data_IF_418273806115
#
_entry.id   IF_418273806115
#
_cell.length_a   1.000
_cell.length_b   1.000
_cell.length_c   1.000
_cell.angle_alpha   90.00
_cell.angle_beta   90.00
_cell.angle_gamma   90.00
#
_symmetry.space_group_name_H-M   'P 1'
#
loop_
_entity.id
_entity.type
_entity.pdbx_description
1 polymer ?
#
# COMPACT_ATOMS: atom_id res chain seq x y z
N UNK A 1 -4.64 44.10 -28.12
CA UNK A 1 -5.41 43.09 -27.74
C UNK A 1 -5.85 42.13 -28.69
N UNK A 2 -5.50 40.83 -28.51
CA UNK A 2 -6.14 40.51 -29.60
C UNK A 2 -7.00 39.16 -28.94
N UNK A 3 -8.09 39.22 -29.38
CA UNK A 3 -9.48 38.51 -29.51
C UNK A 3 -9.10 37.46 -30.24
N UNK A 4 -9.17 35.78 -29.31
CA UNK A 4 -9.28 34.67 -29.55
C UNK A 4 -10.32 34.12 -30.27
N UNK A 5 -10.24 33.68 -31.47
CA UNK A 5 -11.30 33.30 -32.20
C UNK A 5 -11.44 31.52 -31.97
N UNK A 6 -12.36 31.24 -31.25
CA UNK A 6 -12.62 30.13 -30.82
C UNK A 6 -13.54 28.99 -32.29
N UNK A 7 -12.82 28.54 -32.59
CA UNK A 7 -12.96 27.76 -34.18
C UNK A 7 -13.38 26.38 -33.25
N UNK A 8 -14.87 26.61 -32.55
CA UNK A 8 -15.55 25.00 -32.09
C UNK A 8 -17.10 25.39 -33.26
N UNK A 9 -16.94 25.26 -34.76
CA UNK A 9 -17.65 24.75 -35.41
C UNK A 9 -18.00 23.67 -35.66
N UNK A 10 -18.88 23.22 -34.25
CA UNK A 10 -20.05 22.07 -34.45
C UNK A 10 -20.82 22.26 -35.65
N UNK A 11 -20.64 21.18 -36.42
CA UNK A 11 -21.60 21.09 -37.67
C UNK A 11 -22.81 21.26 -36.86
N UNK A 12 -24.25 22.27 -36.72
CA UNK A 12 -25.25 22.14 -36.28
C UNK A 12 -26.30 21.35 -37.77
N UNK A 13 -26.25 20.48 -38.55
CA UNK A 13 -27.02 19.99 -38.82
C UNK A 13 -28.37 19.25 -38.77
N UNK A 14 -28.65 18.90 -37.58
CA UNK A 14 -29.09 17.98 -36.64
C UNK A 14 -30.69 18.74 -36.48
N UNK A 15 -30.52 20.17 -36.43
CA UNK A 15 -31.49 21.23 -36.07
C UNK A 15 -32.47 22.61 -36.84
N UNK A 16 -32.13 21.64 -38.41
CA UNK A 16 -33.24 21.74 -39.46
C UNK A 16 -34.25 21.54 -39.57
N UNK A 17 -35.54 22.07 -39.79
CA UNK A 17 -36.64 21.57 -39.89
C UNK A 17 -37.38 20.81 -41.25
N UNK A 18 -36.23 19.71 -41.34
CA UNK A 18 -36.47 18.64 -42.50
C UNK A 18 -37.75 18.26 -42.65
N UNK A 19 -38.98 18.82 -43.29
CA UNK A 19 -40.42 18.28 -43.16
C UNK A 19 -40.84 16.57 -44.77
N UNK A 20 -39.43 16.35 -44.98
CA UNK A 20 -39.37 15.17 -45.54
C UNK A 20 -40.42 13.92 -45.31
N UNK A 21 -41.68 13.57 -45.92
CA UNK A 21 -42.11 12.68 -46.35
C UNK A 21 -41.68 11.72 -47.53
N UNK A 22 -41.49 10.44 -46.97
CA UNK A 22 -40.94 9.41 -48.19
C UNK A 22 -42.31 8.38 -48.08
N UNK A 23 -41.71 7.52 -48.83
CA UNK A 23 -42.84 6.57 -49.53
C UNK A 23 -41.74 5.74 -48.81
N UNK A 24 -41.63 4.80 -48.38
CA UNK A 24 -41.07 4.32 -47.10
C UNK A 24 -41.87 2.73 -47.30
N UNK A 25 -41.14 1.57 -47.95
CA UNK A 25 -42.10 0.22 -47.33
C UNK A 25 -42.19 -0.32 -45.94
N UNK A 26 -43.35 -0.08 -45.58
CA UNK A 26 -43.34 -0.19 -44.00
C UNK A 26 -45.07 -0.43 -43.93
N UNK A 27 -45.22 -1.38 -43.00
CA UNK A 27 -46.63 -1.89 -42.13
C UNK A 27 -47.27 -1.21 -40.54
N UNK A 28 -48.11 -0.97 -40.20
CA UNK A 28 -48.74 -0.60 -39.23
C UNK A 28 -49.67 -1.62 -38.64
N UNK A 29 -49.12 -2.20 -37.47
CA UNK A 29 -49.96 -3.40 -36.69
C UNK A 29 -50.51 -2.77 -35.75
N UNK A 30 -52.05 -2.79 -35.39
CA UNK A 30 -52.52 -1.72 -33.95
C UNK A 30 -53.69 -2.80 -34.03
N UNK A 31 -54.26 -2.76 -32.82
CA UNK A 31 -55.42 -3.57 -32.28
C UNK A 31 -56.36 -1.71 -32.17
N UNK A 32 -57.34 -2.04 -33.01
CA UNK A 32 -58.30 -0.92 -32.90
C UNK A 32 -59.29 -0.96 -31.77
N UNK A 33 -60.44 -0.29 -31.65
CA UNK A 33 -60.95 0.52 -30.41
C UNK A 33 -62.25 -0.85 -30.36
N UNK A 34 -62.30 -1.40 -31.16
CA UNK A 34 -62.88 -2.91 -30.88
C UNK A 34 -62.24 -4.32 -30.95
N UNK A 35 -61.46 -3.98 -30.71
CA UNK A 35 -60.36 -4.90 -30.50
C UNK A 35 -60.23 -5.78 -31.63
N UNK A 36 -60.09 -5.36 -32.87
CA UNK A 36 -59.82 -5.74 -33.83
C UNK A 36 -58.25 -5.49 -34.58
N UNK A 37 -57.77 -6.46 -34.36
CA UNK A 37 -56.43 -6.54 -35.35
C UNK A 37 -56.17 -5.63 -36.41
N UNK A 38 -55.93 -4.71 -36.69
CA UNK A 38 -55.25 -3.55 -37.87
C UNK A 38 -53.71 -4.28 -38.31
N UNK A 39 -54.26 -4.74 -39.87
CA UNK A 39 -52.23 -4.51 -40.31
C UNK A 39 -52.44 -4.05 -42.13
N UNK A 40 -51.76 -2.68 -41.92
CA UNK A 40 -51.96 -1.73 -43.24
C UNK A 40 -50.73 -1.48 -43.56
N UNK A 41 -50.59 -1.30 -44.79
CA UNK A 41 -49.55 -0.89 -45.40
C UNK A 41 -49.26 0.80 -45.65
N UNK A 42 -48.01 1.54 -45.26
CA UNK A 42 -47.92 2.55 -45.11
C UNK A 42 -48.10 3.44 -46.01
N UNK A 43 -48.56 4.71 -46.46
CA UNK A 43 -49.00 5.37 -47.48
C UNK A 43 -47.33 6.44 -47.49
N UNK A 44 -47.27 6.76 -46.56
CA UNK A 44 -46.01 7.96 -46.27
C UNK A 44 -45.59 7.70 -44.83
N UNK A 45 -44.28 8.56 -45.00
CA UNK A 45 -43.95 8.39 -43.60
C UNK A 45 -42.68 9.36 -42.86
N UNK A 46 -42.94 10.37 -42.30
CA UNK A 46 -42.33 11.46 -41.74
C UNK A 46 -41.78 11.33 -40.35
N UNK A 47 -40.69 12.15 -40.01
CA UNK A 47 -40.69 12.21 -38.70
C UNK A 47 -41.34 12.54 -37.37
N UNK A 48 -42.98 13.39 -37.85
CA UNK A 48 -43.78 13.61 -37.30
C UNK A 48 -44.80 12.68 -37.14
N UNK A 49 -45.26 11.65 -38.31
CA UNK A 49 -46.60 10.53 -38.35
C UNK A 49 -46.30 10.64 -40.04
N UNK A 50 -47.32 9.48 -39.90
CA UNK A 50 -47.74 8.75 -41.07
C UNK A 50 -49.18 8.58 -41.54
N UNK A 51 -49.09 7.76 -42.63
CA UNK A 51 -50.64 7.34 -43.45
C UNK A 51 -50.72 6.26 -44.01
N UNK A 52 -51.47 5.87 -43.81
CA UNK A 52 -52.14 4.41 -44.09
C UNK A 52 -53.30 4.30 -44.71
N UNK A 53 -53.76 3.44 -45.77
CA UNK A 53 -55.62 3.00 -46.17
C UNK A 53 -55.95 2.00 -45.29
N UNK A 54 -56.94 2.53 -44.79
CA UNK A 54 -57.91 1.85 -44.17
C UNK A 54 -58.44 -0.42 -44.94
N UNK A 55 -58.35 -1.33 -44.86
CA UNK A 55 -58.62 -2.30 -44.92
C UNK A 55 -60.40 -2.28 -45.32
N UNK A 56 -60.71 -2.70 -46.65
CA UNK A 56 -61.85 -2.55 -46.98
C UNK A 56 -63.30 -3.34 -46.21
N UNK A 57 -62.79 -4.15 -44.83
CA UNK A 57 -63.37 -5.18 -44.13
C UNK A 57 -63.26 -4.37 -42.54
N UNK A 58 -62.69 -3.45 -42.26
CA UNK A 58 -61.80 -2.76 -40.81
C UNK A 58 -63.32 -1.61 -40.53
N UNK A 59 -63.30 -1.23 -38.76
CA UNK A 59 -64.16 -0.74 -38.74
C UNK A 59 -64.11 0.68 -38.88
N UNK A 60 -64.80 2.02 -39.06
CA UNK A 60 -64.23 3.04 -39.46
C UNK A 60 -63.34 3.88 -38.12
N UNK A 61 -62.71 4.07 -38.54
CA UNK A 61 -61.38 4.93 -37.84
C UNK A 61 -61.93 6.14 -37.92
N UNK A 62 -62.45 6.89 -35.83
CA UNK A 62 -62.39 8.31 -35.76
C UNK A 62 -61.19 9.07 -35.49
N UNK A 63 -61.37 10.35 -35.92
CA UNK A 63 -60.28 11.38 -36.12
C UNK A 63 -60.44 12.03 -34.28
N UNK A 64 -59.40 11.58 -33.62
CA UNK A 64 -58.59 11.90 -32.24
C UNK A 64 -58.55 10.37 -31.31
N UNK A 65 -59.07 9.19 -32.54
CA UNK A 65 -58.32 7.96 -31.61
C UNK A 65 -57.00 7.70 -31.25
N UNK A 66 -56.72 7.43 -29.86
CA UNK A 66 -54.95 7.30 -29.72
C UNK A 66 -54.86 5.71 -29.64
N UNK A 67 -53.99 5.12 -30.55
CA UNK A 67 -53.74 3.79 -30.69
C UNK A 67 -51.82 3.13 -30.42
N UNK A 68 -52.07 2.05 -29.93
CA UNK A 68 -50.77 2.16 -29.38
C UNK A 68 -50.16 0.74 -30.91
N UNK A 69 -48.82 0.62 -31.59
CA UNK A 69 -49.05 -0.13 -32.67
C UNK A 69 -47.70 -0.43 -32.54
N UNK A 70 -47.29 -1.02 -33.87
CA UNK A 70 -45.91 -1.60 -34.20
C UNK A 70 -45.96 -1.17 -35.62
N UNK A 71 -45.04 -0.44 -36.04
CA UNK A 71 -44.12 -0.08 -37.13
C UNK A 71 -43.29 -1.13 -37.71
N UNK A 72 -44.03 -1.99 -38.89
CA UNK A 72 -42.48 -2.98 -39.32
C UNK A 72 -42.30 -2.76 -40.55
N UNK A 73 -41.01 -2.37 -40.63
CA UNK A 73 -39.94 -2.01 -41.39
C UNK A 73 -39.60 -3.41 -42.53
N UNK A 74 -39.36 -3.40 -43.68
CA UNK A 74 -38.98 -4.34 -44.24
C UNK A 74 -38.07 -3.53 -45.18
N UNK A 75 -36.25 -3.62 -44.77
CA UNK A 75 -35.52 -3.06 -46.00
C UNK A 75 -34.29 -4.61 -46.28
N UNK A 76 -34.52 -4.71 -47.13
CA UNK A 76 -33.32 -6.15 -47.83
C UNK A 76 -34.14 -7.20 -47.12
N UNK A 77 -33.13 -7.91 -46.51
CA UNK A 77 -33.28 -9.33 -45.47
C UNK A 77 -33.60 -8.96 -44.04
N UNK A 78 -33.49 -7.87 -42.98
CA UNK A 78 -33.99 -7.48 -42.48
C UNK A 78 -35.19 -6.69 -41.60
N UNK A 79 -35.89 -7.58 -40.65
CA UNK A 79 -36.87 -6.44 -40.38
C UNK A 79 -36.87 -5.57 -39.21
N UNK A 80 -37.25 -4.69 -38.89
CA UNK A 80 -37.14 -3.29 -38.19
C UNK A 80 -38.56 -3.39 -37.53
N UNK A 81 -38.83 -3.29 -36.15
CA UNK A 81 -40.24 -3.07 -35.58
C UNK A 81 -40.03 -2.09 -34.81
N UNK A 82 -40.65 -1.00 -34.80
CA UNK A 82 -40.84 0.31 -33.84
C UNK A 82 -42.05 0.19 -33.10
N UNK A 83 -41.86 0.38 -31.99
CA UNK A 83 -43.56 0.32 -30.85
C UNK A 83 -43.72 2.16 -30.90
N UNK A 84 -44.79 2.38 -31.39
CA UNK A 84 -45.75 4.01 -31.67
C UNK A 84 -46.44 4.02 -30.80
N UNK A 85 -46.75 5.12 -30.02
CA UNK A 85 -48.22 5.82 -30.27
C UNK A 85 -48.57 6.23 -31.03
N UNK A 86 -49.90 6.32 -31.48
CA UNK A 86 -50.25 7.57 -32.38
C UNK A 86 -51.84 8.21 -32.56
N UNK A 87 -51.49 8.93 -32.39
CA UNK A 87 -53.51 9.62 -32.67
C UNK A 87 -53.60 9.77 -34.17
N UNK A 88 -54.85 9.97 -34.69
CA UNK A 88 -55.37 9.78 -35.56
C UNK A 88 -56.10 10.71 -36.12
N UNK A 89 -55.62 12.00 -36.39
CA UNK A 89 -55.66 13.42 -36.91
C UNK A 89 -56.54 13.57 -38.52
N UNK A 90 -56.34 12.81 -39.59
CA UNK A 90 -57.48 13.18 -40.30
C UNK A 90 -57.98 11.79 -40.79
N UNK A 91 -59.03 12.00 -41.59
CA UNK A 91 -59.68 10.93 -42.15
C UNK A 91 -60.45 10.87 -43.61
N UNK A 92 -60.09 10.95 -44.32
CA UNK A 92 -60.64 11.27 -45.73
C UNK A 92 -61.35 9.58 -46.27
N UNK A 93 -63.02 9.88 -46.19
CA UNK A 93 -63.96 9.23 -46.74
C UNK A 93 -64.09 8.14 -48.11
N UNK A 94 -62.77 9.32 -49.58
CA UNK A 94 -62.94 9.07 -50.71
C UNK A 94 -62.05 8.08 -50.89
N UNK A 95 -60.97 8.43 -50.70
CA UNK A 95 -59.56 7.78 -50.71
C UNK A 95 -59.09 6.97 -49.43
N UNK A 96 -60.21 6.47 -48.37
CA UNK A 96 -60.08 5.52 -47.52
C UNK A 96 -58.08 5.67 -46.34
N UNK A 97 -58.43 7.13 -46.50
CA UNK A 97 -56.61 7.60 -45.84
C UNK A 97 -56.75 7.88 -44.65
N UNK A 98 -56.53 7.55 -43.86
CA UNK A 98 -56.12 7.93 -42.42
C UNK A 98 -54.15 8.35 -42.21
N UNK A 99 -54.32 9.78 -41.77
CA UNK A 99 -53.27 10.27 -41.12
C UNK A 99 -52.98 10.35 -39.41
N UNK A 100 -51.75 9.85 -39.48
CA UNK A 100 -51.73 9.97 -38.20
C UNK A 100 -50.71 10.50 -37.37
N UNK A 101 -50.11 11.23 -36.62
CA UNK A 101 -49.35 11.48 -35.66
C UNK A 101 -48.90 11.04 -34.71
N UNK A 102 -47.69 10.91 -34.10
CA UNK A 102 -46.63 10.27 -33.46
C UNK A 102 -47.09 10.63 -31.99
N UNK A 103 -47.65 10.21 -31.23
CA UNK A 103 -47.26 10.59 -29.71
C UNK A 103 -46.52 10.01 -28.59
N UNK A 104 -46.02 10.78 -27.75
CA UNK A 104 -44.89 10.29 -26.81
C UNK A 104 -43.79 9.82 -27.24
N UNK A 105 -43.46 10.06 -28.57
CA UNK A 105 -41.79 9.40 -29.11
C UNK A 105 -40.40 9.57 -28.34
N UNK A 106 -40.03 8.67 -28.16
CA UNK A 106 -38.37 8.33 -27.12
C UNK A 106 -37.67 9.18 -27.33
N UNK A 107 -36.50 9.77 -27.20
CA UNK A 107 -35.15 10.42 -28.48
C UNK A 107 -34.96 9.28 -28.98
N UNK A 108 -34.97 8.04 -28.36
CA UNK A 108 -34.24 6.79 -29.37
C UNK A 108 -35.24 6.59 -30.61
N UNK A 109 -36.39 6.74 -30.52
CA UNK A 109 -37.30 6.16 -31.92
C UNK A 109 -37.32 7.40 -32.75
N UNK A 110 -37.19 8.83 -32.02
CA UNK A 110 -36.84 9.99 -33.01
C UNK A 110 -35.82 9.73 -34.06
N UNK A 111 -34.40 9.55 -33.05
CA UNK A 111 -33.76 9.40 -33.86
C UNK A 111 -33.30 8.24 -34.76
N UNK A 112 -33.84 6.88 -34.42
CA UNK A 112 -34.26 5.90 -35.05
C UNK A 112 -34.76 6.63 -36.64
N UNK A 113 -36.20 7.15 -36.24
CA UNK A 113 -37.36 7.13 -37.86
C UNK A 113 -36.07 7.99 -39.10
N UNK A 114 -35.68 9.59 -38.49
CA UNK A 114 -34.64 10.00 -38.54
C UNK A 114 -33.82 9.78 -39.69
N UNK A 115 -33.08 8.65 -38.56
CA UNK A 115 -31.84 7.90 -39.59
C UNK A 115 -32.70 6.88 -40.86
N UNK A 116 -33.60 6.65 -40.72
CA UNK A 116 -33.86 5.89 -41.22
C UNK A 116 -34.33 6.60 -42.81
N UNK A 117 -35.03 7.59 -42.43
CA UNK A 117 -35.81 8.59 -43.69
C UNK A 117 -34.66 9.04 -44.40
N UNK A 118 -33.90 10.07 -43.49
CA UNK A 118 -32.46 10.76 -44.22
C UNK A 118 -31.43 9.50 -44.92
N UNK A 119 -31.19 8.30 -44.34
CA UNK A 119 -30.39 6.97 -45.37
C UNK A 119 -31.15 6.47 -46.64
N UNK A 120 -32.98 6.79 -46.22
CA UNK A 120 -33.34 5.62 -47.81
C UNK A 120 -33.45 7.61 -48.54
N UNK A 121 -33.71 8.38 -48.53
CA UNK A 121 -33.47 9.87 -49.34
C UNK A 121 -32.04 9.79 -49.48
N UNK A 122 -31.36 9.30 -48.96
CA UNK A 122 -29.69 9.11 -49.65
C UNK A 122 -29.74 8.59 -50.61
N UNK A 123 -30.45 7.23 -50.54
CA UNK A 123 -30.29 6.36 -51.33
C UNK A 123 -29.09 5.33 -50.50
N UNK A 124 -28.88 5.34 -49.52
CA UNK A 124 -27.59 4.17 -48.75
C UNK A 124 -28.26 2.88 -48.26
N UNK A 125 -27.08 2.10 -48.20
CA UNK A 125 -28.09 0.63 -47.43
C UNK A 125 -27.82 1.02 -46.26
N UNK A 126 -29.21 1.00 -45.37
CA UNK A 126 -29.01 0.57 -43.93
C UNK A 126 -28.23 -0.27 -43.25
N UNK A 127 -27.21 -0.36 -42.86
CA UNK A 127 -26.53 -1.28 -42.02
C UNK A 127 -26.69 -0.77 -40.43
N UNK A 128 -26.99 -2.37 -39.99
CA UNK A 128 -27.18 -2.32 -38.58
C UNK A 128 -26.00 -1.92 -37.33
N UNK A 129 -24.66 -1.80 -37.93
CA UNK A 129 -24.00 -1.11 -37.12
C UNK A 129 -23.85 0.46 -36.75
N UNK A 130 -24.74 0.70 -38.28
CA UNK A 130 -24.40 2.35 -38.04
C UNK A 130 -25.49 2.42 -37.28
N UNK A 131 -26.81 2.05 -37.58
CA UNK A 131 -27.84 2.40 -36.31
C UNK A 131 -27.30 2.13 -34.98
N UNK A 132 -26.75 1.19 -34.56
CA UNK A 132 -25.87 1.12 -33.12
C UNK A 132 -25.24 2.29 -32.82
N UNK A 133 -24.28 2.80 -33.86
CA UNK A 133 -23.56 3.77 -33.76
C UNK A 133 -24.30 5.38 -33.26
N UNK A 134 -24.98 5.83 -34.34
CA UNK A 134 -26.26 6.26 -34.02
C UNK A 134 -26.75 6.58 -32.73
N UNK A 135 -27.30 5.16 -32.02
CA UNK A 135 -28.01 5.32 -31.02
C UNK A 135 -27.46 5.14 -29.92
N UNK A 136 -26.00 4.61 -30.23
CA UNK A 136 -24.84 5.18 -29.09
C UNK A 136 -23.81 6.33 -28.67
N UNK A 137 -24.54 7.19 -29.83
CA UNK A 137 -24.16 8.44 -29.66
C UNK A 137 -25.06 9.77 -29.07
N UNK A 138 -24.81 9.52 -28.16
CA UNK A 138 -25.37 10.80 -26.76
C UNK A 138 -25.23 12.34 -27.29
N UNK A 139 -25.80 12.53 -28.32
CA UNK A 139 -25.77 14.06 -28.49
C UNK A 139 -26.92 14.99 -28.01
N UNK A 140 -27.45 14.10 -26.97
CA UNK A 140 -28.56 15.04 -26.75
C UNK A 140 -27.89 15.87 -25.39
N UNK A 141 -27.74 17.38 -25.87
CA UNK A 141 -27.16 18.28 -24.72
C UNK A 141 -28.85 17.98 -23.92
N UNK A 142 -27.96 17.71 -22.90
CA UNK A 142 -29.20 17.80 -21.75
C UNK A 142 -29.59 19.72 -21.50
N UNK A 143 -31.02 19.90 -22.14
CA UNK A 143 -31.61 20.93 -22.17
C UNK A 143 -30.62 21.67 -20.52
N UNK A 144 -29.88 22.53 -21.06
CA UNK A 144 -28.72 23.45 -19.90
C UNK A 144 -30.44 23.95 -18.81
N UNK A 145 -30.08 23.24 -17.67
CA UNK A 145 -30.95 23.98 -16.89
C UNK A 145 -30.48 25.43 -16.60
N UNK A 146 -31.65 25.97 -16.75
CA UNK A 146 -31.33 27.52 -16.55
C UNK A 146 -31.43 27.44 -15.24
N UNK A 147 -30.80 27.41 -14.47
CA UNK A 147 -30.01 27.89 -13.15
C UNK A 147 -30.21 29.36 -13.25
N UNK A 148 -31.16 29.91 -12.53
CA UNK A 148 -30.94 31.65 -12.49
C UNK A 148 -29.77 32.30 -12.70
N UNK A 149 -30.26 33.11 -13.60
CA UNK A 149 -29.46 34.33 -13.43
C UNK A 149 -27.66 34.03 -13.93
N UNK A 150 -27.73 34.86 -15.19
CA UNK A 150 -25.96 35.65 -15.57
C UNK A 150 -25.61 36.66 -14.37
N UNK A 151 -25.87 36.15 -13.06
CA UNK A 151 -25.23 36.67 -12.24
C UNK A 151 -23.96 36.32 -11.75
N UNK A 152 -22.76 36.46 -11.84
CA UNK A 152 -21.82 36.38 -11.38
C UNK A 152 -21.74 35.31 -9.96
N UNK A 153 -20.94 34.75 -9.65
CA UNK A 153 -21.45 33.66 -7.99
C UNK A 153 -20.97 34.81 -6.97
N UNK A 154 -22.52 34.44 -6.54
CA UNK A 154 -22.55 35.64 -5.42
C UNK A 154 -21.63 35.47 -4.00
N UNK A 155 -21.43 36.59 -3.99
CA UNK A 155 -19.57 36.94 -2.52
C UNK A 155 -19.78 35.43 -1.14
N UNK A 156 -21.29 34.78 -1.15
CA UNK A 156 -21.00 34.01 -0.34
C UNK A 156 -20.92 32.38 -0.89
N UNK A 157 -21.41 32.77 -2.16
CA UNK A 157 -20.96 31.26 -3.31
C UNK A 157 -19.13 31.48 -3.53
N UNK A 158 -18.73 32.26 -3.55
CA UNK A 158 -17.19 32.40 -4.02
C UNK A 158 -16.41 32.39 -2.39
N UNK A 159 -16.92 32.57 -1.63
CA UNK A 159 -16.11 32.67 -0.36
C UNK A 159 -16.35 31.14 0.09
N UNK A 160 -17.44 30.44 0.15
CA UNK A 160 -17.62 28.54 0.25
C UNK A 160 -16.81 27.94 -0.91
N UNK A 161 -16.99 28.40 -2.01
CA UNK A 161 -15.75 28.15 -2.84
C UNK A 161 -14.44 27.88 -2.22
N UNK A 162 -13.79 29.06 -2.40
CA UNK A 162 -12.26 29.86 -1.76
C UNK A 162 -12.38 29.10 -0.48
N UNK A 163 -12.68 28.65 0.11
CA UNK A 163 -12.87 27.72 1.45
C UNK A 163 -12.54 26.50 1.63
N UNK A 164 -13.72 25.49 1.04
CA UNK A 164 -13.06 24.23 0.38
C UNK A 164 -12.27 24.13 -0.31
N UNK A 165 -11.91 24.86 -1.46
CA UNK A 165 -10.52 25.30 -2.25
C UNK A 165 -9.38 24.76 -1.50
N UNK A 166 -9.37 26.04 -0.58
CA UNK A 166 -8.01 26.25 0.86
C UNK A 166 -7.99 25.01 1.58
N UNK A 167 -9.37 24.39 1.83
CA UNK A 167 -9.24 23.82 3.10
C UNK A 167 -8.59 22.13 1.91
N UNK A 168 -8.68 21.66 0.84
CA UNK A 168 -8.51 20.51 0.08
C UNK A 168 -6.97 20.97 -0.55
N UNK A 169 -6.67 22.24 -0.81
CA UNK A 169 -4.87 22.55 -0.87
C UNK A 169 -4.42 22.16 0.61
N UNK A 170 -4.60 22.70 1.53
CA UNK A 170 -4.31 22.26 3.07
C UNK A 170 -3.81 20.91 3.09
N UNK A 171 -4.85 19.85 3.11
CA UNK A 171 -4.68 19.02 3.41
C UNK A 171 -3.76 17.90 2.01
N UNK A 172 -3.51 18.75 0.90
CA UNK A 172 -2.54 18.44 -0.08
C UNK A 172 -0.96 18.58 0.08
N UNK A 173 -1.49 19.53 0.55
CA UNK A 173 0.31 20.38 1.35
C UNK A 173 0.91 19.25 2.49
N UNK A 174 -0.20 19.40 3.03
CA UNK A 174 -0.10 17.73 4.34
C UNK A 174 0.52 16.73 4.13
N UNK A 175 -0.21 16.16 2.74
CA UNK A 175 -0.15 15.02 2.19
C UNK A 175 1.34 14.77 2.00
N UNK A 176 1.75 15.69 1.16
CA UNK A 176 2.95 16.28 0.60
C UNK A 176 3.93 16.33 1.34
N UNK A 177 4.08 17.24 2.55
CA UNK A 177 4.58 17.33 3.34
C UNK A 177 4.66 15.82 4.13
N UNK A 178 4.23 14.96 4.24
CA UNK A 178 3.95 13.50 5.17
C UNK A 178 5.02 12.68 3.74
N UNK A 179 4.81 12.48 2.39
CA UNK A 179 5.59 11.46 1.51
C UNK A 179 6.56 12.17 1.36
N UNK A 180 7.06 13.37 1.39
CA UNK A 180 8.53 13.99 1.39
C UNK A 180 9.63 13.64 2.65
N UNK A 181 8.84 13.32 3.77
CA UNK A 181 9.02 12.95 4.75
C UNK A 181 9.52 11.39 4.83
N UNK A 182 8.64 10.42 4.19
CA UNK A 182 8.91 9.20 3.97
C UNK A 182 9.93 8.99 3.01
N UNK A 183 9.97 10.16 2.10
CA UNK A 183 11.05 9.78 1.02
C UNK A 183 12.81 10.00 2.02
N UNK A 184 12.55 11.44 2.56
CA UNK A 184 13.75 11.22 3.27
C UNK A 184 13.99 10.17 4.18
N UNK A 185 13.43 9.94 4.95
CA UNK A 185 13.86 9.07 6.05
C UNK A 185 14.17 7.25 5.22
N UNK A 186 13.83 6.87 4.12
CA UNK A 186 13.65 5.83 3.32
C UNK A 186 15.41 5.85 2.55
N UNK A 187 15.36 6.75 1.72
CA UNK A 187 16.67 7.27 1.66
C UNK A 187 17.94 8.13 2.22
N UNK A 188 17.58 8.94 3.33
CA UNK A 188 19.27 9.41 4.20
C UNK A 188 18.99 9.12 5.44
N UNK A 189 17.94 7.91 6.10
CA UNK A 189 18.33 7.39 7.46
C UNK A 189 18.54 5.85 7.50
N UNK A 190 19.81 5.38 7.88
CA UNK A 190 20.28 3.87 7.82
C UNK A 190 19.60 3.70 9.06
N UNK A 191 18.85 2.21 9.43
CA UNK A 191 18.53 1.78 11.00
C UNK A 191 19.02 0.45 11.11
N UNK A 192 19.27 0.11 12.41
CA UNK A 192 20.21 -0.69 12.50
C UNK A 192 18.75 -2.26 12.83
N UNK A 193 19.25 -3.38 11.93
CA UNK A 193 18.09 -4.51 11.94
C UNK A 193 18.37 -5.06 13.32
N UNK A 194 19.26 -4.46 14.38
CA UNK A 194 19.05 -5.01 16.01
C UNK A 194 20.14 -4.64 16.26
N UNK A 195 19.98 -3.78 17.83
CA UNK A 195 20.85 -3.23 18.71
C UNK A 195 20.89 -3.55 20.13
N UNK A 196 21.77 -3.41 20.76
CA UNK A 196 21.51 -3.96 22.70
C UNK A 196 23.01 -3.34 23.53
N UNK A 197 22.33 -2.79 24.53
CA UNK A 197 23.28 -2.49 25.67
C UNK A 197 24.35 -3.21 26.02
N UNK A 198 25.35 -3.48 25.74
CA UNK A 198 26.99 -4.33 26.19
C UNK A 198 27.98 -3.48 26.54
N UNK A 199 28.02 -4.28 27.91
CA UNK A 199 29.04 -3.59 28.71
C UNK A 199 30.47 -4.86 29.01
N UNK A 200 31.78 -4.30 28.79
CA UNK A 200 32.71 -5.33 28.74
C UNK A 200 33.11 -6.10 29.72
N UNK A 201 32.63 -7.29 29.24
CA UNK A 201 33.23 -8.49 30.31
C UNK A 201 34.33 -9.19 30.02
N UNK A 202 34.78 -10.28 31.20
CA UNK A 202 36.15 -10.80 30.64
C UNK A 202 35.81 -11.84 31.67
N UNK A 203 36.04 -12.90 30.61
CA UNK A 203 35.89 -14.37 30.74
C UNK A 203 37.27 -15.21 31.95
N UNK A 204 36.73 -15.21 33.11
CA UNK A 204 37.85 -16.15 33.18
C UNK A 204 37.88 -17.60 33.04
N UNK A 205 38.52 -18.33 32.72
CA UNK A 205 38.68 -19.85 32.18
C UNK A 205 39.60 -20.48 32.38
N UNK A 206 39.32 -21.95 32.87
CA UNK A 206 40.30 -23.49 33.62
C UNK A 206 41.20 -23.39 32.78
N UNK A 207 42.61 -23.26 33.39
CA UNK A 207 43.49 -23.67 32.41
C UNK A 207 43.84 -25.03 32.41
N UNK A 208 42.97 -25.94 33.01
CA UNK A 208 43.23 -27.55 33.07
C UNK A 208 42.21 -28.05 33.71
N UNK A 209 41.93 -28.75 33.52
CA UNK A 209 40.56 -29.61 33.95
C UNK A 209 40.75 -30.23 34.99
N UNK A 210 39.21 -30.09 36.06
CA UNK A 210 39.52 -30.12 37.47
C UNK A 210 38.47 -30.05 37.79
N UNK A 211 38.64 -29.62 39.43
CA UNK A 211 37.69 -29.39 39.78
C UNK A 211 37.67 -27.85 40.47
N UNK A 212 36.63 -26.95 41.20
CA UNK A 212 36.98 -25.48 41.27
C UNK A 212 36.39 -25.14 42.55
N UNK A 213 36.62 -24.54 43.40
CA UNK A 213 35.93 -23.90 44.89
C UNK A 213 36.70 -22.49 44.05
N UNK A 214 35.18 -21.65 44.64
CA UNK A 214 34.82 -20.26 44.74
C UNK A 214 35.39 -19.70 46.04
N UNK A 215 36.41 -18.66 45.78
CA UNK A 215 37.13 -17.92 47.29
C UNK A 215 35.87 -16.36 47.08
N UNK A 216 34.99 -16.43 46.13
CA UNK A 216 34.31 -15.02 45.97
C UNK A 216 32.71 -15.00 46.01
N UNK A 217 31.63 -14.54 45.99
CA UNK A 217 30.49 -14.59 46.12
C UNK A 217 30.19 -14.10 44.94
N UNK A 218 29.38 -13.84 43.96
CA UNK A 218 28.65 -13.68 42.84
C UNK A 218 27.95 -11.70 43.15
N UNK A 219 28.59 -10.88 42.29
CA UNK A 219 28.58 -9.29 42.94
C UNK A 219 29.65 -8.96 43.59
N UNK A 220 30.59 -9.95 43.74
CA UNK A 220 31.62 -9.37 44.97
C UNK A 220 32.38 -8.01 43.97
N UNK A 221 33.50 -7.27 44.35
CA UNK A 221 34.38 -6.14 44.43
C UNK A 221 35.26 -6.94 44.51
N UNK A 222 36.48 -7.15 43.26
CA UNK A 222 37.62 -7.44 43.40
C UNK A 222 39.01 -6.87 42.71
N UNK A 223 40.01 -7.35 43.55
CA UNK A 223 40.81 -6.31 42.93
C UNK A 223 41.96 -6.85 41.92
N UNK A 224 42.49 -6.24 41.19
CA UNK A 224 43.62 -7.33 40.16
C UNK A 224 44.60 -7.85 41.13
N UNK A 225 44.37 -8.63 40.60
CA UNK A 225 45.48 -9.94 41.37
C UNK A 225 45.16 -10.96 42.51
N UNK A 226 43.56 -10.12 42.77
CA UNK A 226 43.23 -11.28 43.73
C UNK A 226 42.82 -12.59 43.80
N UNK A 227 43.02 -13.05 44.41
CA UNK A 227 42.11 -14.72 44.24
C UNK A 227 40.90 -15.08 44.26
N UNK A 228 40.13 -15.13 43.00
CA UNK A 228 39.19 -15.24 43.10
C UNK A 228 38.57 -16.85 43.05
N UNK A 229 39.22 -18.17 42.65
CA UNK A 229 39.08 -19.22 42.80
C UNK A 229 40.22 -19.68 43.47
N UNK A 230 40.03 -21.73 43.60
CA UNK A 230 41.11 -22.19 43.67
C UNK A 230 40.52 -23.24 43.02
N UNK A 231 41.58 -24.11 42.29
CA UNK A 231 41.25 -24.80 41.75
C UNK A 231 42.23 -26.10 41.92
N UNK A 232 41.66 -27.52 41.52
CA UNK A 232 42.61 -28.99 41.99
C UNK A 232 42.70 -29.95 40.63
N UNK A 233 44.06 -29.84 39.92
CA UNK A 233 43.56 -30.58 39.05
C UNK A 233 45.02 -31.93 39.36
N UNK A 234 44.43 -33.06 38.39
CA UNK A 234 45.17 -34.44 38.79
C UNK A 234 46.49 -33.90 38.17
N UNK A 235 47.55 -34.67 38.64
CA UNK A 235 48.93 -34.17 38.19
C UNK A 235 49.69 -35.07 37.40
N UNK A 236 48.83 -36.21 37.15
CA UNK A 236 48.76 -37.05 36.11
C UNK A 236 48.73 -36.27 34.45
N UNK A 237 48.06 -35.45 34.49
CA UNK A 237 47.72 -34.85 33.25
C UNK A 237 48.41 -33.79 32.72
N UNK A 238 49.03 -33.53 33.98
CA UNK A 238 51.22 -32.85 33.49
C UNK A 238 51.72 -33.65 32.51
N UNK A 239 51.94 -34.76 33.23
CA UNK A 239 52.96 -36.04 32.97
C UNK A 239 52.70 -36.63 31.17
N UNK A 240 51.44 -36.79 31.04
CA UNK A 240 50.77 -37.56 29.93
C UNK A 240 51.54 -36.79 28.78
N UNK A 241 52.22 -35.90 28.59
CA UNK A 241 52.85 -35.32 27.20
C UNK A 241 54.64 -35.16 27.39
N UNK A 242 54.79 -35.54 28.31
CA UNK A 242 56.22 -35.62 28.44
C UNK A 242 57.02 -37.00 28.63
N UNK A 243 56.26 -37.56 29.41
CA UNK A 243 56.59 -39.03 29.89
C UNK A 243 56.93 -40.15 28.45
N UNK A 244 58.36 -40.45 28.37
CA UNK A 244 58.39 -41.87 27.63
C UNK A 244 58.04 -42.93 28.50
N UNK A 245 57.44 -44.36 27.40
CA UNK A 245 57.16 -45.59 28.26
C UNK A 245 57.83 -46.74 28.98
N UNK A 246 59.11 -45.86 29.25
CA UNK A 246 59.73 -46.99 30.38
C UNK A 246 59.78 -45.95 32.02
N UNK A 247 59.11 -44.53 31.49
CA UNK A 247 58.98 -44.07 33.19
C UNK A 247 57.61 -44.36 33.72
N UNK A 248 56.62 -45.21 32.48
CA UNK A 248 55.28 -45.53 33.17
C UNK A 248 55.01 -46.90 34.17
N UNK A 249 56.06 -47.11 35.06
CA UNK A 249 56.23 -47.89 35.91
C UNK A 249 54.97 -48.06 37.10
N UNK A 250 53.96 -49.36 36.91
CA UNK A 250 53.05 -49.17 37.64
C UNK A 250 53.22 -48.64 38.99
N UNK A 251 54.48 -48.46 39.58
CA UNK A 251 54.57 -48.21 41.16
C UNK A 251 54.71 -46.98 41.40
N UNK A 252 55.12 -46.15 39.94
CA UNK A 252 55.01 -44.71 40.11
C UNK A 252 53.88 -43.82 39.44
N UNK A 253 53.13 -44.89 38.46
CA UNK A 253 51.70 -44.45 38.17
C UNK A 253 50.57 -43.94 40.02
N UNK A 254 51.08 -44.97 40.98
CA UNK A 254 50.06 -44.91 41.73
C UNK A 254 50.30 -43.98 42.67
N UNK A 255 51.83 -43.21 42.73
CA UNK A 255 52.23 -42.48 43.65
C UNK A 255 52.03 -41.02 42.75
N UNK A 256 51.65 -40.91 41.62
CA UNK A 256 51.26 -40.17 41.03
C UNK A 256 49.63 -39.54 40.83
N UNK A 257 48.89 -40.61 41.17
CA UNK A 257 47.67 -40.54 41.13
C UNK A 257 47.11 -40.16 42.32
N UNK A 258 47.79 -39.91 43.46
CA UNK A 258 47.71 -39.84 44.70
C UNK A 258 47.96 -38.10 44.75
N UNK A 259 48.13 -37.47 43.90
CA UNK A 259 48.86 -35.98 43.94
C UNK A 259 47.88 -35.35 43.24
N UNK A 260 46.57 -34.67 43.95
CA UNK A 260 46.33 -33.33 43.25
C UNK A 260 46.95 -31.76 43.37
N UNK A 261 47.38 -31.76 42.06
CA UNK A 261 48.30 -29.96 42.29
C UNK A 261 46.91 -28.86 42.32
N UNK A 262 47.38 -28.26 43.47
CA UNK A 262 45.92 -26.85 43.66
C UNK A 262 46.54 -25.68 42.57
N UNK A 263 45.82 -25.15 41.95
CA UNK A 263 46.16 -23.86 41.86
C UNK A 263 44.93 -22.31 42.11
N UNK A 264 45.50 -20.93 41.94
CA UNK A 264 45.17 -20.33 41.96
C UNK A 264 44.12 -19.40 40.66
N UNK A 265 42.74 -19.04 40.57
CA UNK A 265 42.20 -17.94 39.39
C UNK A 265 42.43 -16.86 40.30
N UNK A 266 43.17 -16.15 39.70
CA UNK A 266 43.13 -14.52 40.11
C UNK A 266 42.23 -13.66 38.90
N UNK A 267 42.16 -12.65 39.17
CA UNK A 267 41.32 -11.52 38.53
C UNK A 267 42.00 -10.87 38.01
N UNK A 268 42.39 -10.27 36.73
CA UNK A 268 42.64 -9.78 35.71
C UNK A 268 42.83 -8.08 36.11
N UNK A 269 41.50 -7.60 36.76
CA UNK A 269 41.48 -6.31 37.11
C UNK A 269 40.82 -5.97 38.03
N UNK A 270 41.25 -4.84 38.57
CA UNK A 270 39.91 -4.19 39.24
C UNK A 270 38.25 -4.32 38.79
N UNK A 271 37.73 -5.41 39.41
CA UNK A 271 36.48 -5.94 38.91
C UNK A 271 35.86 -6.36 39.73
N UNK A 272 34.30 -6.41 38.99
CA UNK A 272 33.05 -6.77 39.94
C UNK A 272 32.89 -8.52 39.44
N UNK A 273 32.56 -9.48 39.97
CA UNK A 273 32.45 -10.74 39.85
C UNK A 273 30.48 -10.93 39.27
N UNK A 274 30.02 -11.20 38.08
CA UNK A 274 28.86 -10.62 37.49
C UNK A 274 28.07 -11.63 37.39
N UNK A 275 29.09 -13.15 37.27
CA UNK A 275 28.14 -14.56 37.08
C UNK A 275 28.85 -15.35 37.29
N UNK A 276 29.15 -16.62 38.47
CA UNK A 276 29.88 -18.07 38.13
C UNK A 276 28.76 -18.58 37.87
N UNK A 277 29.27 -19.17 36.19
CA UNK A 277 29.07 -20.24 35.22
C UNK A 277 29.13 -21.83 36.02
N UNK A 278 30.14 -21.93 37.17
CA UNK A 278 30.47 -23.19 37.34
C UNK A 278 30.32 -23.13 38.77
N UNK A 279 30.30 -24.37 39.81
CA UNK A 279 29.33 -24.18 41.10
C UNK A 279 30.75 -25.04 41.37
N UNK A 280 30.72 -24.35 42.80
CA UNK A 280 31.74 -25.05 43.67
C UNK A 280 31.82 -26.57 43.96
N UNK A 281 32.92 -27.16 43.84
CA UNK A 281 33.06 -28.34 43.87
C UNK A 281 33.07 -29.38 42.71
N UNK A 282 32.59 -28.44 41.65
CA UNK A 282 32.10 -29.06 40.48
C UNK A 282 33.54 -29.04 39.16
N UNK A 283 32.76 -30.11 38.84
CA UNK A 283 34.24 -30.37 37.46
C UNK A 283 34.20 -29.72 36.29
N UNK A 284 35.35 -28.72 36.07
CA UNK A 284 35.40 -28.05 34.80
C UNK A 284 36.33 -28.48 33.98
N UNK A 285 36.48 -28.52 32.74
CA UNK A 285 37.35 -28.53 31.65
C UNK A 285 38.20 -27.31 31.47
N UNK A 286 39.95 -27.88 30.65
CA UNK A 286 40.21 -26.91 30.13
C UNK A 286 39.27 -25.79 29.56
N UNK A 287 39.54 -24.46 29.70
CA UNK A 287 38.69 -23.47 28.83
C UNK A 287 37.37 -23.33 29.39
N UNK A 288 36.82 -24.24 29.99
CA UNK A 288 35.59 -23.99 30.20
C UNK A 288 35.52 -21.96 31.40
N UNK A 289 34.56 -21.44 30.87
CA UNK A 289 34.05 -20.17 31.85
C UNK A 289 34.24 -20.59 33.20
N UNK A 290 34.45 -20.02 34.07
CA UNK A 290 34.20 -20.01 35.57
C UNK A 290 33.30 -18.75 36.07
N UNK A 291 34.14 -17.82 35.62
CA UNK A 291 33.27 -16.69 36.30
C UNK A 291 33.73 -15.85 34.62
N UNK A 292 32.41 -14.91 34.80
CA UNK A 292 32.31 -13.58 34.33
C UNK A 292 32.43 -12.05 34.77
N UNK A 293 33.61 -11.41 34.57
CA UNK A 293 34.10 -10.52 35.54
C UNK A 293 33.81 -8.91 34.91
N UNK A 294 33.74 -7.64 35.33
CA UNK A 294 33.32 -6.68 34.92
C UNK A 294 34.06 -5.57 35.45
N UNK A 295 35.19 -4.67 34.53
CA UNK A 295 35.36 -3.57 34.72
C UNK A 295 34.61 -2.78 35.96
N UNK A 296 35.05 -1.97 37.07
CA UNK A 296 34.35 -1.74 37.60
C UNK A 296 34.05 -0.15 37.25
N UNK A 297 34.84 0.54 36.24
CA UNK A 297 34.57 1.61 35.66
C UNK A 297 34.24 1.44 33.87
N UNK A 298 33.57 0.71 33.92
CA UNK A 298 33.02 0.10 32.87
C UNK A 298 31.83 1.32 32.38
N UNK A 299 32.39 1.66 31.56
CA UNK A 299 30.85 2.34 30.76
C UNK A 299 30.26 1.46 29.82
N UNK A 300 28.89 0.85 30.21
CA UNK A 300 28.12 0.50 28.80
C UNK A 300 28.37 1.37 27.63
N UNK A 301 28.64 0.64 26.61
CA UNK A 301 28.63 0.63 25.02
C UNK A 301 27.11 -0.21 24.67
N UNK A 302 26.82 0.34 23.41
CA UNK A 302 26.06 -0.06 22.19
C UNK A 302 26.37 -1.09 21.77
N UNK A 303 25.85 -2.12 21.22
CA UNK A 303 26.45 -3.30 20.07
C UNK A 303 25.08 -2.96 19.49
N UNK A 304 25.32 -2.48 17.82
CA UNK A 304 24.16 -2.73 16.98
C UNK A 304 24.84 -3.73 15.55
N UNK A 305 23.83 -3.92 15.13
CA UNK A 305 24.42 -4.61 13.73
C UNK A 305 23.53 -3.91 12.65
N UNK A 306 24.25 -3.42 11.54
CA UNK A 306 23.70 -3.41 10.16
C UNK A 306 23.90 -4.55 9.13
N UNK A 307 22.93 -4.12 8.14
CA UNK A 307 23.30 -5.19 7.10
C UNK A 307 24.05 -4.53 6.19
N UNK A 308 25.16 -5.60 5.08
CA UNK A 308 25.93 -4.98 4.81
C UNK A 308 26.17 -3.94 3.75
N UNK A 309 24.95 -4.00 3.19
CA UNK A 309 24.81 -2.93 2.31
C UNK A 309 25.07 -1.68 2.39
N UNK A 310 24.78 -1.37 3.70
CA UNK A 310 24.84 0.11 4.75
C UNK A 310 26.45 0.38 5.14
N UNK A 311 27.49 -0.82 4.68
CA UNK A 311 28.85 -0.72 5.14
C UNK A 311 29.60 0.89 4.83
N UNK A 312 29.23 1.81 4.01
CA UNK A 312 30.02 2.15 3.56
C UNK A 312 29.55 4.01 4.98
N UNK A 313 28.96 3.62 5.25
CA UNK A 313 28.38 4.70 6.08
C UNK A 313 28.64 4.17 7.83
N UNK A 314 28.96 2.94 7.89
CA UNK A 314 29.97 2.78 9.44
C UNK A 314 31.01 2.91 9.63
N UNK A 315 31.53 3.97 9.18
CA UNK A 315 33.21 4.61 9.49
C UNK A 315 33.11 4.47 10.96
N UNK A 316 34.38 4.89 11.57
CA UNK A 316 34.26 4.66 13.29
C UNK A 316 34.92 6.38 12.86
N UNK A 317 33.75 6.68 14.18
CA UNK A 317 33.56 8.03 14.21
C UNK A 317 32.46 8.53 13.62
N UNK A 318 31.46 8.10 12.94
CA UNK A 318 30.09 7.92 12.26
C UNK A 318 29.02 8.24 13.69
N UNK A 319 28.60 9.74 14.09
CA UNK A 319 27.27 10.30 14.54
C UNK A 319 26.44 9.20 14.26
N UNK A 320 25.90 8.61 15.58
CA UNK A 320 24.58 8.02 16.08
C UNK A 320 23.88 8.23 16.31
N UNK A 321 22.30 8.22 16.72
CA UNK A 321 21.47 8.19 17.31
C UNK A 321 20.94 7.07 18.02
N UNK A 322 20.73 6.45 19.28
CA UNK A 322 20.02 5.50 19.80
C UNK A 322 19.25 5.76 20.87
N UNK A 323 18.03 4.76 20.94
CA UNK A 323 17.57 4.66 21.97
C UNK A 323 17.28 3.40 22.81
N UNK A 324 17.30 3.54 23.94
CA UNK A 324 17.27 2.22 24.81
C UNK A 324 15.68 2.02 25.10
N UNK A 325 15.19 0.72 24.84
CA UNK A 325 14.37 0.17 25.24
C UNK A 325 13.66 0.52 26.88
N UNK A 326 12.57 1.51 26.71
CA UNK A 326 12.01 1.74 27.81
C UNK A 326 12.20 2.90 28.70
N UNK A 327 13.48 3.38 27.41
CA UNK A 327 13.43 4.88 27.78
C UNK A 327 12.98 5.89 26.85
N UNK A 328 12.52 7.19 27.55
CA UNK A 328 12.04 8.18 26.54
C UNK A 328 12.96 8.87 25.44
N UNK A 329 13.75 8.75 25.98
CA UNK A 329 15.18 9.90 25.64
C UNK A 329 15.71 9.35 24.61
N UNK A 330 15.98 9.62 23.54
CA UNK A 330 17.15 10.01 22.42
C UNK A 330 18.57 9.86 23.10
N UNK A 331 19.23 9.57 22.47
CA UNK A 331 20.89 9.53 23.05
C UNK A 331 21.34 9.90 21.86
N UNK A 332 22.19 10.23 21.96
CA UNK A 332 24.08 10.79 20.90
C UNK A 332 24.84 9.54 21.15
N UNK A 333 25.63 9.07 20.01
CA UNK A 333 27.04 8.52 20.33
C UNK A 333 28.31 8.32 18.82
N UNK A 334 29.25 7.55 19.18
CA UNK A 334 29.46 7.44 18.00
C UNK A 334 30.30 6.40 17.77
N UNK A 335 30.41 5.71 16.63
CA UNK A 335 31.14 4.69 16.43
C UNK A 335 32.60 4.25 16.83
N UNK A 336 32.73 3.69 17.28
CA UNK A 336 33.98 2.82 17.94
C UNK A 336 34.73 2.20 16.72
N UNK A 337 33.96 0.83 16.67
CA UNK A 337 35.07 0.01 15.86
C UNK A 337 33.59 -0.74 15.10
N UNK A 338 34.09 -0.76 14.07
CA UNK A 338 33.00 -2.19 13.16
C UNK A 338 33.83 -3.51 12.56
N UNK A 339 33.44 -4.45 12.77
CA UNK A 339 33.73 -5.77 12.28
C UNK A 339 32.76 -6.37 11.41
N UNK A 340 32.70 -7.42 10.42
CA UNK A 340 32.15 -8.23 9.96
C UNK A 340 31.39 -9.29 10.97
N UNK A 341 30.25 -9.59 10.93
CA UNK A 341 30.17 -10.99 11.65
C UNK A 341 30.81 -12.14 11.63
N UNK A 342 31.23 -12.88 12.05
CA UNK A 342 31.61 -14.23 11.45
C UNK A 342 30.63 -15.49 11.07
N UNK A 343 30.61 -15.51 10.08
CA UNK A 343 29.66 -16.86 9.55
C UNK A 343 30.07 -16.95 7.80
N UNK A 344 29.86 -17.99 7.46
CA UNK A 344 30.13 -18.27 5.99
C UNK A 344 29.38 -17.25 4.69
N UNK A 345 28.58 -15.95 5.07
CA UNK A 345 27.91 -15.79 4.35
C UNK A 345 27.66 -14.44 5.06
N UNK A 346 28.28 -13.61 5.99
CA UNK A 346 28.08 -12.82 6.38
C UNK A 346 26.94 -11.10 5.90
N UNK A 347 25.97 -11.60 6.07
CA UNK A 347 25.16 -10.35 5.67
C UNK A 347 25.21 -9.08 6.61
N UNK A 348 25.70 -9.19 7.96
CA UNK A 348 25.43 -7.94 8.90
C UNK A 348 27.22 -7.66 8.98
N UNK A 349 26.95 -6.74 9.71
CA UNK A 349 28.45 -5.49 10.36
C UNK A 349 27.70 -5.55 11.92
N UNK A 350 28.27 -5.46 12.75
CA UNK A 350 28.69 -5.60 14.00
C UNK A 350 29.00 -4.13 13.68
N UNK A 351 28.68 -3.36 14.59
CA UNK A 351 29.16 -2.26 15.07
C UNK A 351 29.12 -0.97 16.44
N UNK A 352 29.89 -1.51 17.01
CA UNK A 352 30.94 -0.86 18.65
C UNK A 352 30.04 0.59 19.25
N UNK A 353 29.40 1.40 19.66
CA UNK A 353 29.33 2.51 19.79
C UNK A 353 29.50 3.03 21.31
N UNK A 354 30.02 3.93 21.19
CA UNK A 354 30.19 4.66 22.56
C UNK A 354 29.35 6.03 22.30
N UNK A 355 28.59 5.43 23.80
CA UNK A 355 27.86 6.98 24.07
C UNK A 355 28.27 8.58 24.26
N UNK A 356 27.78 9.27 23.97
CA UNK A 356 28.20 10.73 24.54
C UNK A 356 28.36 11.20 25.56
N UNK A 357 27.29 10.23 26.19
CA UNK A 357 27.03 10.54 27.97
C UNK A 357 26.94 8.98 28.58
N UNK A 358 27.73 9.12 29.62
CA UNK A 358 27.81 7.77 30.50
C UNK A 358 26.65 7.18 30.35
N UNK A 359 26.75 5.49 30.21
CA UNK A 359 25.21 5.07 30.14
C UNK A 359 25.40 4.03 31.52
N UNK A 360 24.13 4.41 32.20
CA UNK A 360 24.34 3.28 33.28
C UNK A 360 24.46 1.59 32.49
N UNK A 361 25.68 0.82 33.31
CA UNK A 361 25.63 -0.59 33.16
C UNK A 361 24.15 -0.93 33.87
N UNK A 362 23.69 -0.57 34.55
CA UNK A 362 22.52 -1.55 35.00
C UNK A 362 21.21 -1.58 33.39
N UNK A 363 21.49 -0.54 32.41
CA UNK A 363 20.89 -1.32 31.20
C UNK A 363 21.26 -2.22 30.12
N UNK A 364 22.25 -2.82 30.40
CA UNK A 364 23.21 -4.17 29.84
C UNK A 364 21.78 -4.92 29.70
N UNK A 365 21.60 -5.21 28.55
CA UNK A 365 21.05 -6.40 27.80
C UNK A 365 19.94 -6.04 27.30
N UNK A 366 19.37 -4.31 27.45
CA UNK A 366 17.86 -3.63 27.02
C UNK A 366 18.29 -3.95 25.33
N UNK A 367 17.37 -4.39 24.70
CA UNK A 367 17.46 -3.89 23.49
C UNK A 367 17.19 -2.27 22.83
N UNK A 368 18.04 -1.47 22.03
CA UNK A 368 18.13 -0.63 21.89
C UNK A 368 17.99 -0.24 20.24
N UNK A 369 17.08 0.98 20.11
CA UNK A 369 17.09 0.62 18.04
C UNK A 369 18.10 1.98 17.81
N UNK A 370 18.59 1.80 17.21
CA UNK A 370 20.22 2.57 16.38
C UNK A 370 19.84 3.24 14.79
N UNK A 371 20.10 4.10 14.74
CA UNK A 371 19.58 4.90 13.49
C UNK A 371 21.23 6.10 12.92
N UNK A 372 21.92 5.95 11.81
CA UNK A 372 22.30 6.83 11.40
C UNK A 372 21.52 8.02 10.52
N UNK A 373 21.68 9.46 10.65
CA UNK A 373 20.92 10.41 10.38
C UNK A 373 19.61 10.49 10.97
N UNK A 374 19.05 11.49 10.25
CA UNK A 374 17.23 11.66 10.91
C UNK A 374 17.31 12.87 11.88
N UNK A 375 16.35 13.37 12.30
CA UNK A 375 16.02 13.94 13.24
C UNK A 375 15.45 13.93 14.45
N UNK A 376 16.54 14.04 15.41
CA UNK A 376 15.79 13.59 16.73
C UNK A 376 14.59 14.28 17.42
N UNK A 377 13.70 13.27 17.55
CA UNK A 377 12.39 13.78 18.31
C UNK A 377 11.00 12.71 17.52
N UNK A 378 11.20 12.12 16.61
CA UNK A 378 10.70 11.55 15.35
C UNK A 378 9.35 10.04 16.22
N UNK A 379 9.80 10.34 17.53
CA UNK A 379 8.80 9.19 18.33
C UNK A 379 7.51 9.99 18.51
N UNK A 380 7.40 11.10 18.69
CA UNK A 380 6.47 11.54 18.99
C UNK A 380 5.23 11.76 17.80
N UNK A 381 5.97 11.78 16.31
CA UNK A 381 4.93 12.12 15.19
C UNK A 381 4.56 10.61 14.82
N UNK A 382 5.52 9.64 15.16
CA UNK A 382 5.16 8.57 15.11
C UNK A 382 3.84 7.80 16.11
N UNK A 383 3.67 8.03 17.13
CA UNK A 383 2.92 8.30 18.13
C UNK A 383 1.38 8.83 17.57
N UNK A 384 1.79 10.02 17.59
CA UNK A 384 0.52 11.30 16.85
C UNK A 384 0.15 10.49 15.77
N UNK A 385 0.60 9.84 14.96
CA UNK A 385 0.33 8.95 13.65
C UNK A 385 -0.88 7.50 14.00
N UNK A 386 0.21 6.90 15.14
CA UNK A 386 -0.39 5.62 15.24
C UNK A 386 -2.13 5.41 16.05
N UNK A 387 -1.58 7.03 16.69
CA UNK A 387 -3.11 7.48 17.56
C UNK A 387 -4.12 7.84 16.34
N UNK A 388 -3.45 8.17 15.70
CA UNK A 388 -4.28 8.53 13.91
C UNK A 388 -4.96 7.51 13.28
N UNK A 389 -4.67 6.47 13.25
CA UNK A 389 -5.15 5.10 12.25
C UNK A 389 -5.39 4.00 13.28
N UNK A 390 -5.78 4.06 14.96
CA UNK A 390 -6.19 3.41 15.74
C UNK A 390 -7.67 3.66 15.90
N UNK A 391 -8.31 4.02 14.71
CA UNK A 391 -9.87 4.56 15.04
C UNK A 391 -10.59 4.54 13.94
#
# INVERSE_FOLDING_TARGET
MNTAVNVNVVHESEAQRQHARVKLPARIRYIGSHREGVDARLLDLSAGGFAFTTPSNSTPVQVGDLHKGKLLFQIDSISFSLEVEFQVRSYDRDSARVGCEFQHLKPREIAALRYLITSYLAGEVVSVGDMLNTLQRENFTKARKHGAGSGGMGFFGRFRAVTVSTAIFVVGVGAFAVILNQIYNLYFVTHADSGVVSVANQQITMPREGTVESLVEPGAEVAKGAPIASFSANLLDLLKGNLTEEQLNPSNIEKLFGHQMKGTLTSPCDCRVVEQRVANGQFANKGDVIFTLTPRDSTATVEARFPYRNAAELSPGTHVNFQVAGDSEVRGGRILRTAPVDGDLSSEIRVQITPDQPLDSQLAGRPTEVSIGGLPGRTLLNKAMALATAR
#
